data_IF_878634830707
#
_entry.id   IF_878634830707
#
_cell.length_a   1.000
_cell.length_b   1.000
_cell.length_c   1.000
_cell.angle_alpha   90.00
_cell.angle_beta   90.00
_cell.angle_gamma   90.00
#
_symmetry.space_group_name_H-M   'P 1'
#
loop_
_entity.id
_entity.type
_entity.pdbx_description
1 polymer ?
#
# COMPACT_ATOMS: atom_id res chain seq x y z
N UNK A 1 5.77 -7.20 17.01
CA UNK A 1 5.51 -6.43 15.89
C UNK A 1 5.80 -5.23 15.96
N UNK A 2 6.87 -4.66 14.48
CA UNK A 2 7.88 -3.62 14.11
C UNK A 2 6.33 -2.83 13.92
N UNK A 3 6.53 -1.28 14.68
CA UNK A 3 5.42 -0.47 13.72
C UNK A 3 5.89 -0.56 12.28
N UNK A 4 5.18 -0.05 11.57
CA UNK A 4 5.41 0.62 10.10
C UNK A 4 4.45 1.39 9.58
N UNK A 5 3.61 1.94 10.79
CA UNK A 5 3.17 3.32 10.28
C UNK A 5 4.06 4.26 11.22
N UNK A 6 4.19 5.62 10.86
CA UNK A 6 4.81 6.77 11.97
C UNK A 6 3.71 7.63 12.04
N UNK A 7 3.06 7.15 13.53
CA UNK A 7 2.05 7.63 14.22
C UNK A 7 2.03 9.00 15.04
N UNK A 8 3.79 9.49 14.88
CA UNK A 8 3.36 10.97 15.23
C UNK A 8 3.35 11.45 14.15
N UNK A 9 3.76 11.41 12.48
CA UNK A 9 3.83 12.06 11.70
C UNK A 9 1.92 11.67 10.95
N UNK A 10 1.60 10.70 11.04
CA UNK A 10 -0.07 10.21 11.47
C UNK A 10 -0.98 11.25 11.87
N UNK A 11 0.09 11.29 12.84
CA UNK A 11 -1.27 12.51 13.93
C UNK A 11 -0.95 13.96 13.29
N UNK A 12 0.12 14.37 13.29
CA UNK A 12 0.43 15.65 12.72
C UNK A 12 0.06 16.39 11.10
N UNK A 13 -0.29 15.44 10.19
CA UNK A 13 -0.55 15.05 8.83
C UNK A 13 -1.79 15.69 8.78
N UNK A 14 -2.63 15.10 9.96
CA UNK A 14 -4.30 15.21 10.11
C UNK A 14 -5.02 16.26 10.48
N UNK A 15 -3.43 17.40 11.41
CA UNK A 15 -4.05 17.96 12.67
C UNK A 15 -4.62 17.40 14.01
N UNK A 16 -3.89 16.14 14.71
CA UNK A 16 -4.77 15.16 15.23
C UNK A 16 -6.33 14.61 15.48
N UNK A 17 -6.73 15.23 14.27
CA UNK A 17 -8.47 14.96 13.70
C UNK A 17 -8.38 13.55 13.84
N UNK A 18 -8.40 12.64 14.82
CA UNK A 18 -9.06 11.33 14.71
C UNK A 18 -10.17 10.51 13.70
N UNK A 19 -11.41 11.56 13.42
CA UNK A 19 -12.09 11.70 12.56
C UNK A 19 -12.04 11.00 11.25
N UNK A 20 -10.81 11.80 11.11
CA UNK A 20 -10.14 11.71 9.67
C UNK A 20 -8.98 10.71 9.53
N UNK A 21 -8.70 10.49 10.68
CA UNK A 21 -7.80 8.56 11.01
C UNK A 21 -8.92 7.50 10.32
N UNK A 22 -9.64 7.82 11.38
CA UNK A 22 -11.23 6.57 11.27
C UNK A 22 -11.57 6.48 9.42
N UNK A 23 -11.66 7.18 9.10
CA UNK A 23 -11.59 7.10 7.24
C UNK A 23 -11.47 6.61 6.48
N UNK A 24 -9.67 7.48 6.84
CA UNK A 24 -8.76 7.23 5.63
C UNK A 24 -8.45 5.84 6.42
N UNK A 25 -8.45 5.17 7.41
CA UNK A 25 -8.30 3.94 7.75
C UNK A 25 -8.80 2.54 7.68
N UNK A 26 -10.41 3.18 7.80
CA UNK A 26 -11.04 2.61 6.96
C UNK A 26 -11.40 2.46 5.57
N UNK A 27 -11.10 3.41 5.08
CA UNK A 27 -10.73 3.56 3.23
C UNK A 27 -10.37 2.42 2.96
N UNK A 28 -8.76 2.63 3.13
CA UNK A 28 -7.54 1.73 3.04
C UNK A 28 -8.21 0.44 3.19
N UNK A 29 -8.80 0.12 4.57
CA UNK A 29 -9.39 -1.91 5.12
C UNK A 29 -10.04 -1.79 4.86
N UNK A 30 -10.96 -1.24 3.15
CA UNK A 30 -12.02 -1.81 2.73
C UNK A 30 -11.60 -2.33 1.22
N UNK A 31 -10.32 -1.20 0.50
CA UNK A 31 -9.86 -1.68 -0.95
C UNK A 31 -8.63 -1.98 -0.79
N UNK A 32 -7.79 -2.35 0.08
CA UNK A 32 -5.99 -2.41 -0.22
C UNK A 32 -6.09 -3.92 -0.69
N UNK A 33 -7.47 -5.13 -0.23
CA UNK A 33 -6.81 -6.50 -1.10
C UNK A 33 -7.56 -6.20 -2.34
N UNK A 34 -8.57 -5.74 -2.93
CA UNK A 34 -8.92 -5.65 -4.21
C UNK A 34 -7.74 -4.94 -5.23
N UNK A 35 -7.24 -3.96 -4.12
CA UNK A 35 -5.82 -3.52 -4.90
C UNK A 35 -4.83 -4.20 -4.91
N UNK A 36 -4.20 -4.85 -4.25
CA UNK A 36 -3.28 -5.92 -4.37
C UNK A 36 -3.99 -7.13 -5.18
N UNK A 37 -5.03 -7.77 -5.45
CA UNK A 37 -5.71 -8.57 -6.74
C UNK A 37 -5.43 -8.03 -7.45
N UNK A 38 -5.64 -6.82 -8.36
CA UNK A 38 -5.12 -6.08 -8.86
C UNK A 38 -3.92 -6.39 -9.59
N UNK A 39 -2.97 -5.51 -8.59
CA UNK A 39 -1.43 -6.35 -8.95
C UNK A 39 -0.89 -7.27 -9.08
N UNK A 40 -1.30 -8.58 -8.69
CA UNK A 40 -1.20 -9.88 -8.47
C UNK A 40 -1.82 -10.22 -9.78
N UNK A 41 -3.10 -10.40 -10.84
CA UNK A 41 -3.28 -10.36 -11.64
C UNK A 41 -2.89 -9.83 -13.08
N UNK A 42 -2.45 -8.31 -12.79
CA UNK A 42 -1.67 -7.69 -14.24
C UNK A 42 -0.02 -8.40 -14.24
N UNK A 43 0.36 -8.79 -12.61
CA UNK A 43 1.88 -9.35 -12.78
C UNK A 43 1.46 -10.84 -13.59
N UNK A 44 0.48 -11.77 -13.06
CA UNK A 44 0.18 -13.19 -13.50
C UNK A 44 0.07 -13.10 -15.00
N UNK A 45 -0.95 -12.28 -15.60
CA UNK A 45 -1.46 -11.50 -16.59
C UNK A 45 0.22 -11.12 -17.90
N UNK A 46 0.95 -10.55 -17.52
CA UNK A 46 1.90 -10.22 -18.30
C UNK A 46 1.93 -8.97 -18.45
N UNK A 47 1.26 -8.51 -18.34
CA UNK A 47 0.63 -7.39 -18.47
C UNK A 47 0.99 -5.89 -17.70
N UNK A 48 2.44 -5.53 -18.70
CA UNK A 48 3.36 -4.25 -18.11
C UNK A 48 2.31 -3.04 -17.61
N UNK A 49 1.47 -2.37 -18.67
CA UNK A 49 0.76 -0.95 -18.53
C UNK A 49 -0.51 -1.63 -17.57
N UNK A 50 -1.01 -2.59 -16.96
CA UNK A 50 -2.14 -2.73 -16.11
C UNK A 50 -1.08 -2.43 -14.79
N UNK A 51 0.00 -3.34 -14.98
CA UNK A 51 1.02 -3.73 -12.99
C UNK A 51 1.53 -2.34 -12.83
N UNK A 52 1.69 -1.57 -13.77
CA UNK A 52 2.19 0.03 -14.04
C UNK A 52 1.33 1.32 -12.99
N UNK A 53 -0.06 1.18 -13.90
CA UNK A 53 -1.31 1.77 -13.02
C UNK A 53 -1.71 0.62 -11.64
N UNK A 54 -1.61 -0.09 -11.91
CA UNK A 54 -1.85 -1.29 -10.60
C UNK A 54 -0.84 -0.68 -9.25
N UNK A 55 0.67 -0.49 -9.45
CA UNK A 55 1.42 -0.23 -8.68
C UNK A 55 1.43 1.46 -8.26
N UNK A 56 1.25 2.23 -9.61
CA UNK A 56 0.63 3.48 -9.05
C UNK A 56 -0.90 3.86 -8.44
N UNK A 57 -1.59 2.80 -8.19
CA UNK A 57 -2.70 3.16 -7.56
C UNK A 57 -2.51 2.57 -6.09
N UNK A 58 -2.31 1.66 -5.77
CA UNK A 58 -1.10 0.96 -4.88
C UNK A 58 -0.45 2.25 -3.95
N UNK A 59 0.18 2.57 -4.60
CA UNK A 59 1.60 3.21 -3.78
C UNK A 59 0.29 4.73 -3.18
N UNK A 60 -0.52 4.94 -4.22
CA UNK A 60 -1.33 6.59 -3.66
C UNK A 60 -2.39 6.03 -2.21
N UNK A 61 -2.69 5.00 -2.47
CA UNK A 61 -3.63 4.06 -0.95
C UNK A 61 -2.82 4.40 0.02
N UNK A 62 -1.49 3.98 0.06
CA UNK A 62 -0.44 3.59 1.22
C UNK A 62 0.54 4.83 1.54
N UNK A 63 0.39 5.75 0.90
CA UNK A 63 1.28 7.05 1.23
C UNK A 63 0.71 8.12 1.92
N UNK A 64 -0.10 7.85 2.80
CA UNK A 64 -1.10 8.22 3.95
C UNK A 64 -0.35 8.11 5.14
N UNK A 65 -0.15 6.63 5.25
CA UNK A 65 0.62 6.14 6.22
C UNK A 65 2.25 5.99 6.41
N UNK A 66 2.35 6.91 5.60
CA UNK A 66 4.12 6.95 5.64
C UNK A 66 5.01 6.07 5.56
N UNK A 67 4.33 4.70 4.82
CA UNK A 67 5.63 3.67 4.96
C UNK A 67 6.26 3.62 3.44
N UNK A 68 7.40 4.63 3.48
CA UNK A 68 8.39 4.85 2.69
C UNK A 68 8.74 4.20 2.09
N UNK A 69 9.19 2.55 2.68
CA UNK A 69 9.92 1.60 2.19
C UNK A 69 9.13 1.01 0.82
N UNK A 70 7.81 1.19 1.15
CA UNK A 70 6.36 0.10 0.72
C UNK A 70 6.31 1.20 -0.90
N UNK A 71 6.32 2.57 -0.36
CA UNK A 71 5.62 3.23 -1.89
C UNK A 71 6.71 3.90 -2.34
N UNK A 72 8.22 3.68 -2.10
CA UNK A 72 9.07 3.30 -3.12
C UNK A 72 9.26 2.14 -3.72
N UNK A 73 9.34 0.84 -3.56
CA UNK A 73 9.39 -0.50 -4.07
C UNK A 73 8.23 -0.41 -4.91
N UNK A 74 6.61 -0.06 -4.53
CA UNK A 74 5.78 0.40 -5.80
C UNK A 74 6.10 1.56 -6.51
N UNK A 75 7.08 2.10 -6.72
CA UNK A 75 7.19 3.43 -7.29
C UNK A 75 7.83 2.76 -8.80
N UNK A 76 9.58 2.14 -7.97
CA UNK A 76 9.80 1.41 -8.97
C UNK A 76 9.47 0.27 -10.02
N UNK A 77 8.23 -0.72 -9.05
CA UNK A 77 7.54 -1.83 -10.02
C UNK A 77 6.74 -0.66 -11.07
N UNK A 78 5.90 0.56 -10.69
CA UNK A 78 5.66 1.52 -11.92
C UNK A 78 6.11 1.85 -12.61
N UNK A 79 7.61 2.41 -12.03
CA UNK A 79 8.94 2.93 -13.84
C UNK A 79 9.19 1.58 -14.48
N UNK A 80 9.54 0.07 -13.92
CA UNK A 80 10.02 -0.44 -14.38
C UNK A 80 9.11 -1.34 -15.61
N UNK A 81 7.71 -1.32 -14.78
CA UNK A 81 6.69 -1.98 -15.61
C UNK A 81 5.91 -0.86 -16.82
N UNK A 82 6.17 0.69 -16.76
CA UNK A 82 6.04 1.55 -17.42
C UNK A 82 7.30 0.96 -19.02
N UNK A 83 8.62 0.88 -18.60
CA UNK A 83 9.65 0.35 -19.41
C UNK A 83 9.02 -1.19 -20.48
N UNK A 84 8.10 -1.74 -19.84
CA UNK A 84 8.24 -2.83 -20.69
C UNK A 84 9.08 -3.81 -19.66
N UNK A 85 9.79 -3.68 -18.62
CA UNK A 85 10.66 -4.34 -18.11
C UNK A 85 9.82 -5.10 -16.45
N UNK A 86 9.10 -6.22 -16.70
CA UNK A 86 8.88 -6.99 -15.96
C UNK A 86 10.24 -7.53 -15.06
N UNK A 87 10.60 -7.24 -13.90
CA UNK A 87 12.00 -7.36 -13.27
C UNK A 87 11.98 -8.23 -12.47
N UNK A 88 10.29 -8.07 -11.13
CA UNK A 88 10.10 -8.31 -9.82
C UNK A 88 9.75 -9.46 -10.15
N UNK A 89 9.93 -10.60 -9.04
CA UNK A 89 9.80 -11.98 -8.97
C UNK A 89 8.10 -12.12 -8.30
N UNK A 90 8.02 -13.64 -8.35
CA UNK A 90 6.88 -13.34 -7.67
C UNK A 90 7.02 -13.72 -5.94
N UNK A 91 8.24 -13.62 -5.34
CA UNK A 91 8.30 -13.33 -3.92
C UNK A 91 7.74 -11.89 -3.77
N UNK A 92 8.19 -11.00 -4.55
CA UNK A 92 8.28 -9.80 -4.05
C UNK A 92 6.85 -9.09 -4.01
N UNK A 93 6.13 -9.67 -4.89
CA UNK A 93 4.80 -9.47 -5.05
C UNK A 93 4.15 -10.12 -3.59
N UNK A 94 4.50 -11.65 -2.91
CA UNK A 94 3.90 -11.68 -1.67
C UNK A 94 4.50 -10.69 -0.31
N UNK A 95 5.66 -10.17 -1.00
CA UNK A 95 6.44 -9.34 0.57
C UNK A 95 5.36 -7.81 0.16
N UNK A 96 5.08 -7.33 -0.51
CA UNK A 96 4.36 -6.57 -1.22
C UNK A 96 2.98 -6.75 -0.16
N UNK A 97 2.00 -8.15 -0.31
CA UNK A 97 1.12 -8.62 0.31
C UNK A 97 1.34 -8.67 1.71
N UNK A 98 2.41 -8.92 2.22
CA UNK A 98 2.78 -9.55 3.76
C UNK A 98 2.87 -7.62 4.36
N UNK A 99 3.31 -6.91 3.49
CA UNK A 99 3.42 -5.70 4.04
C UNK A 99 2.11 -4.84 3.77
N UNK A 100 0.90 -5.00 3.05
CA UNK A 100 -0.07 -4.53 3.33
C UNK A 100 -0.92 -5.08 4.19
N UNK A 101 -0.86 -6.23 4.75
CA UNK A 101 -1.71 -6.89 5.76
C UNK A 101 -1.00 -6.53 7.41
N UNK A 102 0.46 -6.59 7.04
CA UNK A 102 0.69 -5.84 8.42
C UNK A 102 0.51 -4.13 8.72
N UNK A 103 0.27 -3.29 7.65
CA UNK A 103 -0.29 -2.26 7.61
C UNK A 103 -1.71 -2.31 8.06
N UNK A 104 -2.52 -3.50 7.58
CA UNK A 104 -4.38 -2.87 7.88
C UNK A 104 -4.43 -3.79 9.22
N UNK A 105 -3.51 -4.70 9.71
CA UNK A 105 -3.42 -5.13 11.63
C UNK A 105 -2.76 -3.53 12.21
N UNK A 106 -2.07 -2.77 11.65
CA UNK A 106 -1.98 -2.13 12.56
C UNK A 106 -3.00 -0.57 12.82
N UNK A 107 -3.71 -0.14 11.49
CA UNK A 107 -4.47 0.14 11.61
C UNK A 107 -5.71 -0.02 12.15
N UNK A 108 -6.24 -1.40 12.15
CA UNK A 108 -7.55 -2.11 12.62
C UNK A 108 -7.00 -1.61 14.69
N UNK A 109 -5.83 -1.92 14.88
CA UNK A 109 -5.38 -1.65 16.00
C UNK A 109 -5.72 -0.02 16.78
N UNK A 110 -5.44 0.96 15.37
CA UNK A 110 -5.47 1.97 15.37
C UNK A 110 -6.49 3.04 16.11
N UNK A 111 -7.67 1.98 15.03
CA UNK A 111 -9.12 2.39 14.96
C UNK A 111 -10.33 1.97 16.16
N UNK A 112 -9.14 0.82 16.79
CA UNK A 112 -10.23 -0.15 17.83
C UNK A 112 -9.98 0.17 18.98
N UNK A 113 -8.77 1.35 19.43
CA UNK A 113 -8.43 1.37 20.85
C UNK A 113 -9.63 2.72 20.89
N UNK A 114 -9.70 3.40 19.85
CA UNK A 114 -10.90 4.49 20.22
C UNK A 114 -12.63 4.24 21.19
#
# INVERSE_FOLDING_TARGET
MGKIIDHAQLNEAVDNDQDVIDVIAQTYLDTYEELYSALKNAYDEKAPDELSRAAHTLKGAISMFFNEALANELQKLEIEAKEGKIRIEASDIEQIKDTLDMLATELKELISDN
#
